data_IF_336971360013
#
_entry.id   IF_336971360013
#
_cell.length_a   1.000
_cell.length_b   1.000
_cell.length_c   1.000
_cell.angle_alpha   90.00
_cell.angle_beta   90.00
_cell.angle_gamma   90.00
#
_symmetry.space_group_name_H-M   'P 1'
#
loop_
_entity.id
_entity.type
_entity.pdbx_description
1 polymer ?
#
# COMPACT_ATOMS: atom_id res chain seq x y z
N UNK A 1 -18.72 -0.67 -20.84
CA UNK A 1 -18.08 -1.76 -20.33
C UNK A 1 -17.86 -0.97 -18.92
N UNK A 2 -18.40 -1.06 -18.09
CA UNK A 2 -17.87 -0.63 -16.59
C UNK A 2 -16.52 -1.90 -16.16
N UNK A 3 -15.78 -1.05 -16.51
CA UNK A 3 -13.76 -1.97 -15.55
C UNK A 3 -14.22 -2.37 -14.61
N UNK A 4 -14.17 -3.21 -13.67
CA UNK A 4 -14.39 -3.27 -12.63
C UNK A 4 -13.29 -2.99 -11.38
N UNK A 5 -14.33 -1.70 -11.19
CA UNK A 5 -13.15 -0.58 -9.93
C UNK A 5 -13.09 -1.52 -8.63
N UNK A 6 -11.64 -1.43 -9.14
CA UNK A 6 -10.86 -1.80 -7.55
C UNK A 6 -11.26 -0.84 -6.53
N UNK A 7 -11.43 -1.09 -5.29
CA UNK A 7 -11.12 -0.29 -4.12
C UNK A 7 -10.31 -0.94 -3.11
N UNK A 8 -9.46 -0.50 -2.63
CA UNK A 8 -8.77 -0.51 -1.52
C UNK A 8 -8.98 0.43 -0.46
N UNK A 9 -10.06 -0.35 0.72
CA UNK A 9 -10.41 -0.02 1.80
C UNK A 9 -9.30 0.90 2.24
N UNK A 10 -9.97 1.30 3.79
CA UNK A 10 -8.95 2.31 4.58
C UNK A 10 -8.45 1.18 5.62
N UNK A 11 -6.91 1.39 5.85
CA UNK A 11 -6.35 0.38 6.83
C UNK A 11 -7.42 0.41 8.25
N UNK A 12 -7.49 -1.01 8.07
CA UNK A 12 -8.13 -1.58 10.00
C UNK A 12 -7.23 -1.16 10.67
N UNK A 13 -7.30 -1.57 12.55
CA UNK A 13 -6.79 -1.55 13.47
C UNK A 13 -5.47 -2.09 13.06
N UNK A 14 -5.09 -3.61 12.46
CA UNK A 14 -4.07 -4.09 12.44
C UNK A 14 -2.83 -3.75 11.10
N UNK A 15 -3.23 -2.59 10.50
CA UNK A 15 -2.73 -2.12 9.38
C UNK A 15 -2.95 -2.89 8.44
N UNK A 16 -3.70 -4.03 7.78
CA UNK A 16 -4.12 -4.34 6.75
C UNK A 16 -5.70 -3.56 6.31
N UNK A 17 -5.08 -3.84 4.65
CA UNK A 17 -6.30 -2.99 4.01
C UNK A 17 -6.99 -4.24 3.07
N UNK A 18 -8.14 -4.30 2.81
CA UNK A 18 -9.35 -4.90 2.67
C UNK A 18 -9.40 -4.58 0.70
N UNK A 19 -8.91 -5.40 0.18
CA UNK A 19 -9.03 -4.90 -1.65
C UNK A 19 -10.56 -5.78 -2.29
N UNK A 20 -11.26 -4.98 -2.53
CA UNK A 20 -12.52 -5.57 -3.23
C UNK A 20 -12.61 -5.45 -4.67
N UNK A 21 -13.59 -6.05 -5.61
CA UNK A 21 -13.77 -5.36 -6.78
C UNK A 21 -15.34 -5.73 -6.43
N UNK A 22 -16.20 -4.13 -7.33
CA UNK A 22 -17.67 -4.13 -6.78
C UNK A 22 -17.52 -4.72 -5.33
N UNK A 23 -18.90 -5.88 -5.29
CA UNK A 23 -18.99 -6.32 -4.09
C UNK A 23 -18.23 -7.88 -3.47
N UNK A 24 -17.17 -7.88 -4.25
CA UNK A 24 -16.88 -9.39 -4.09
C UNK A 24 -15.48 -8.97 -3.40
N UNK A 25 -15.17 -9.78 -2.17
CA UNK A 25 -13.93 -9.30 -1.39
C UNK A 25 -12.87 -10.01 -2.22
N UNK A 26 -11.57 -9.83 -2.97
CA UNK A 26 -10.37 -10.12 -3.44
C UNK A 26 -9.63 -10.84 -2.34
N UNK A 27 -9.15 -10.24 -1.38
CA UNK A 27 -8.19 -10.38 -0.13
C UNK A 27 -8.14 -9.27 1.08
N UNK A 28 -7.49 -9.31 1.75
CA UNK A 28 -6.10 -8.86 2.63
C UNK A 28 -4.82 -8.58 2.34
N UNK A 29 -4.35 -7.26 2.39
CA UNK A 29 -3.24 -6.79 1.95
C UNK A 29 -2.63 -6.31 3.03
N UNK A 30 -1.59 -6.48 3.63
CA UNK A 30 -0.56 -5.62 4.38
C UNK A 30 0.65 -4.44 3.32
N UNK A 31 0.86 -4.81 2.36
CA UNK A 31 1.73 -3.95 1.44
C UNK A 31 1.10 -4.13 0.31
N UNK A 32 1.55 -2.64 -0.41
CA UNK A 32 1.09 -2.53 -2.09
C UNK A 32 1.51 -4.32 -2.43
N UNK A 33 2.33 -5.13 -2.49
CA UNK A 33 2.92 -6.27 -3.34
C UNK A 33 2.07 -7.22 -2.99
N UNK A 34 1.08 -7.03 -1.90
CA UNK A 34 -0.08 -7.96 -1.22
C UNK A 34 -1.13 -7.36 -2.67
N UNK A 35 -1.42 -6.26 -2.84
CA UNK A 35 -2.35 -6.21 -3.44
C UNK A 35 -1.95 -6.33 -5.02
N UNK A 36 -0.73 -6.54 -5.41
CA UNK A 36 -0.89 -6.87 -6.90
C UNK A 36 -0.96 -8.34 -7.41
N UNK A 37 -0.76 -9.31 -5.75
CA UNK A 37 -0.64 -10.53 -6.14
C UNK A 37 -1.85 -11.11 -5.93
N UNK A 38 -2.89 -10.31 -4.97
CA UNK A 38 -4.37 -10.44 -5.03
C UNK A 38 -4.87 -10.36 -6.32
N UNK A 39 -4.32 -8.83 -7.16
CA UNK A 39 -5.33 -8.87 -7.93
C UNK A 39 -4.80 -9.82 -9.24
N UNK A 40 -3.86 -10.64 -9.42
CA UNK A 40 -2.78 -11.42 -9.81
C UNK A 40 -3.68 -12.30 -9.60
N UNK A 41 -4.42 -13.38 -8.64
CA UNK A 41 -4.84 -14.39 -8.30
C UNK A 41 -6.27 -14.42 -8.84
N UNK A 42 -6.80 -13.15 -9.11
CA UNK A 42 -8.30 -12.49 -9.25
C UNK A 42 -8.10 -12.34 -11.31
N UNK A 43 -7.22 -13.19 -12.12
CA UNK A 43 -6.88 -12.88 -13.21
C UNK A 43 -7.09 -10.81 -13.45
N UNK A 44 -6.83 -10.34 -12.64
CA UNK A 44 -6.39 -8.88 -13.14
C UNK A 44 -4.93 -8.33 -12.69
N UNK A 45 -4.07 -8.75 -13.15
CA UNK A 45 -2.59 -8.55 -13.62
C UNK A 45 -2.06 -7.73 -14.58
N UNK A 46 -3.40 -7.11 -15.14
CA UNK A 46 -2.98 -6.63 -15.99
C UNK A 46 -3.32 -5.01 -15.48
N UNK A 47 -3.01 -4.67 -14.35
CA UNK A 47 -3.24 -3.22 -13.81
C UNK A 47 -2.01 -2.89 -13.56
N UNK A 48 -1.92 -1.55 -13.84
CA UNK A 48 -0.37 -1.36 -12.98
C UNK A 48 -1.21 -0.37 -11.70
N UNK A 49 -0.97 -1.25 -10.25
CA UNK A 49 -1.54 -0.55 -9.24
C UNK A 49 -1.41 0.79 -8.82
N UNK A 50 -0.47 1.09 -8.79
CA UNK A 50 0.35 2.83 -8.76
C UNK A 50 0.33 3.90 -9.64
N UNK A 51 -0.71 3.47 -10.57
CA UNK A 51 -0.16 4.33 -11.78
C UNK A 51 -1.68 4.33 -12.43
N UNK A 52 -2.84 3.23 -11.85
CA UNK A 52 -3.61 2.93 -12.76
C UNK A 52 -5.35 3.68 -11.97
N UNK A 53 -5.77 4.56 -12.92
CA UNK A 53 -6.48 5.64 -12.20
C UNK A 53 -8.41 4.39 -11.82
N UNK A 54 -7.86 3.06 -12.37
CA UNK A 54 -9.42 2.49 -11.57
C UNK A 54 -9.47 1.64 -10.32
N UNK A 55 -8.14 1.95 -9.74
CA UNK A 55 -7.90 1.40 -8.29
C UNK A 55 -8.50 2.83 -7.59
N UNK A 56 -9.29 2.60 -6.43
CA UNK A 56 -10.26 3.64 -5.49
C UNK A 56 -9.21 3.69 -4.54
N UNK A 57 -8.05 4.28 -4.29
CA UNK A 57 -7.46 4.18 -2.40
C UNK A 57 -7.94 4.96 -1.84
N UNK A 58 -8.60 4.12 -0.75
CA UNK A 58 -9.57 5.02 0.38
C UNK A 58 -8.69 5.01 1.71
N UNK A 59 -8.72 6.18 2.19
CA UNK A 59 -7.53 6.37 3.69
C UNK A 59 -6.16 6.31 3.50
N UNK A 60 -5.28 6.77 2.02
CA UNK A 60 -4.46 6.87 1.54
C UNK A 60 -3.73 6.22 0.16
N UNK A 61 -2.55 6.23 -0.65
CA UNK A 61 -2.33 6.01 -1.40
C UNK A 61 -1.85 4.43 -1.86
N UNK A 62 -1.01 4.30 -2.49
CA UNK A 62 -0.07 3.12 -2.97
C UNK A 62 0.72 2.78 -1.92
N UNK A 63 1.55 4.17 -1.18
CA UNK A 63 2.61 4.42 -0.58
C UNK A 63 2.47 4.25 0.89
N UNK A 64 1.00 4.53 1.09
CA UNK A 64 0.70 5.22 2.81
C UNK A 64 -0.08 3.66 3.37
N UNK A 65 1.08 3.30 3.85
CA UNK A 65 1.05 1.91 4.76
C UNK A 65 1.16 1.74 5.94
N UNK A 66 0.39 1.90 7.20
CA UNK A 66 0.66 1.69 8.87
C UNK A 66 1.96 0.79 9.03
N UNK A 67 2.77 1.34 9.38
CA UNK A 67 4.16 0.30 9.84
C UNK A 67 5.55 0.23 8.88
N UNK A 68 5.15 0.99 7.34
CA UNK A 68 5.92 0.82 6.29
C UNK A 68 6.89 2.10 6.55
N UNK A 69 6.44 3.22 7.70
CA UNK A 69 7.38 4.23 8.32
C UNK A 69 8.92 4.40 8.34
N UNK A 70 9.37 3.27 8.37
CA UNK A 70 10.73 2.87 9.18
C UNK A 70 11.82 3.00 8.08
N UNK A 71 11.89 3.45 7.05
CA UNK A 71 13.06 3.34 6.01
C UNK A 71 12.79 4.77 5.47
N UNK A 72 12.80 5.74 5.98
CA UNK A 72 13.87 7.25 5.42
C UNK A 72 13.99 8.23 6.68
N UNK A 73 14.62 7.61 7.87
CA UNK A 73 15.54 8.25 8.83
C UNK A 73 16.57 8.43 8.10
N UNK A 74 16.88 9.00 6.58
CA UNK A 74 17.91 9.64 6.28
C UNK A 74 18.29 11.01 7.37
N UNK A 75 19.05 10.47 8.23
CA UNK A 75 19.22 11.74 9.21
C UNK A 75 19.89 12.08 10.64
N UNK A 76 20.11 10.88 10.96
CA UNK A 76 21.02 10.82 13.12
C UNK A 76 21.95 11.68 11.87
N UNK A 77 21.50 13.16 13.09
CA UNK A 77 23.14 13.58 12.81
C UNK A 77 24.40 12.92 13.48
N UNK A 78 25.08 12.75 12.97
CA UNK A 78 26.50 12.30 14.09
C UNK A 78 26.60 13.11 14.88
N UNK A 79 26.62 12.78 16.77
CA UNK A 79 26.93 13.65 17.66
C UNK A 79 28.54 13.86 17.41
N UNK A 80 28.98 15.48 17.74
CA UNK A 80 30.22 15.65 17.36
C UNK A 80 31.22 15.13 17.93
N UNK A 81 32.72 15.12 17.63
CA UNK A 81 33.27 14.16 18.38
C UNK A 81 33.66 14.37 19.52
N UNK A 82 33.41 13.49 20.83
CA UNK A 82 33.64 14.13 22.36
C UNK A 82 35.22 14.65 22.40
N UNK A 83 35.29 15.72 22.56
CA UNK A 83 36.40 16.94 22.82
C UNK A 83 37.65 16.32 23.13
N UNK A 84 38.48 16.63 21.62
CA UNK A 84 39.70 16.63 22.21
C UNK A 84 40.30 17.85 21.94
N UNK A 85 41.80 17.95 22.58
CA UNK A 85 42.38 17.79 23.93
C UNK A 85 41.50 18.57 24.98
#
# INVERSE_FOLDING_TARGET
>A
MDLPSIVVHPPALDGSRRVTTGSETLGIAYHLDDVVEILRLADLDGIEVEESDIVDWQGGGPDDWPGLSEHHEVGRPTPPPAGAP
#
